data_IF_312643418845
#
_entry.id   IF_312643418845
#
_cell.length_a   1.000
_cell.length_b   1.000
_cell.length_c   1.000
_cell.angle_alpha   90.00
_cell.angle_beta   90.00
_cell.angle_gamma   90.00
#
_symmetry.space_group_name_H-M   'P 1'
#
loop_
_entity.id
_entity.type
_entity.pdbx_description
1 polymer ?
#
# COMPACT_ATOMS: atom_id res chain seq x y z
N UNK A 1 26.41 61.51 -14.89
CA UNK A 1 26.10 59.91 -14.82
C UNK A 1 26.36 59.91 -13.42
N UNK A 2 24.81 59.83 -12.74
CA UNK A 2 24.44 59.15 -11.51
C UNK A 2 22.94 59.58 -11.37
N UNK A 3 22.26 58.70 -11.56
CA UNK A 3 20.45 58.39 -11.36
C UNK A 3 20.28 56.94 -11.79
N UNK A 4 20.75 56.04 -11.46
CA UNK A 4 20.30 54.74 -11.85
C UNK A 4 20.49 53.41 -10.67
N UNK A 5 20.84 53.84 -9.39
CA UNK A 5 21.09 52.51 -8.69
C UNK A 5 19.94 52.57 -7.50
N UNK A 6 18.81 53.42 -7.50
CA UNK A 6 17.42 52.99 -6.58
C UNK A 6 16.41 52.45 -6.76
N UNK A 7 16.00 51.16 -7.53
CA UNK A 7 14.88 50.14 -7.98
C UNK A 7 14.79 49.02 -7.33
N UNK A 8 15.31 48.11 -6.65
CA UNK A 8 15.47 47.16 -6.60
C UNK A 8 15.28 46.99 -4.82
N UNK A 9 14.90 47.28 -4.14
CA UNK A 9 14.11 46.62 -3.11
C UNK A 9 12.57 46.07 -2.43
N UNK A 10 12.21 45.56 -3.64
CA UNK A 10 11.20 44.94 -3.79
C UNK A 10 10.77 44.34 -2.49
N UNK A 11 9.94 44.32 -1.97
CA UNK A 11 9.52 43.94 -0.77
C UNK A 11 9.68 42.11 -0.31
N UNK A 12 10.77 41.72 0.41
CA UNK A 12 10.65 40.50 1.02
C UNK A 12 9.91 40.08 2.30
N UNK A 13 8.73 40.30 2.38
CA UNK A 13 7.92 39.66 3.13
C UNK A 13 8.37 37.87 3.12
N UNK A 14 8.81 37.67 3.87
CA UNK A 14 8.61 36.35 4.35
C UNK A 14 7.12 35.88 5.52
N UNK A 15 6.68 35.32 4.61
CA UNK A 15 5.39 35.11 5.50
C UNK A 15 5.86 33.81 5.87
N UNK A 16 6.05 34.36 7.16
CA UNK A 16 5.92 33.36 8.51
C UNK A 16 4.49 33.00 8.56
N UNK A 17 4.16 31.50 8.07
CA UNK A 17 3.07 30.65 8.55
C UNK A 17 3.46 30.46 9.81
N UNK A 18 3.14 30.79 11.00
CA UNK A 18 2.51 30.65 12.33
C UNK A 18 1.65 29.22 12.28
N UNK A 19 2.05 28.24 11.83
CA UNK A 19 1.34 26.78 11.84
C UNK A 19 1.38 26.77 13.73
N UNK A 20 0.44 27.52 14.27
CA UNK A 20 0.21 26.65 15.33
C UNK A 20 -0.38 25.40 15.25
N UNK A 21 0.86 24.85 15.20
CA UNK A 21 0.48 23.29 15.26
C UNK A 21 0.10 22.99 16.56
N UNK A 22 -0.85 23.06 17.32
CA UNK A 22 -0.87 22.38 18.45
C UNK A 22 -0.35 21.09 18.13
N UNK A 23 0.48 20.97 18.95
CA UNK A 23 1.39 20.01 19.66
C UNK A 23 0.74 19.35 20.55
N UNK A 24 -0.27 18.56 20.30
CA UNK A 24 -0.84 17.79 21.10
C UNK A 24 -0.03 16.71 21.49
N UNK A 25 0.03 16.00 22.69
CA UNK A 25 0.88 15.73 23.53
C UNK A 25 1.33 14.30 22.57
N UNK A 26 2.62 14.65 22.09
CA UNK A 26 3.20 13.53 21.11
C UNK A 26 2.34 12.03 21.26
N UNK A 27 1.30 11.35 20.46
CA UNK A 27 1.38 9.82 20.61
C UNK A 27 2.87 9.11 21.22
N UNK A 28 2.23 8.66 21.63
CA UNK A 28 3.46 7.19 21.85
C UNK A 28 3.83 6.76 20.35
N UNK A 29 4.87 6.89 20.12
CA UNK A 29 5.76 6.48 19.02
C UNK A 29 6.90 5.33 19.06
N UNK A 30 7.03 5.20 17.92
CA UNK A 30 7.66 4.01 17.36
C UNK A 30 8.84 4.68 16.88
N UNK A 31 10.03 5.32 16.58
CA UNK A 31 11.23 5.37 15.99
C UNK A 31 11.35 3.86 14.88
N UNK A 32 11.85 4.48 13.85
CA UNK A 32 11.82 3.38 12.53
C UNK A 32 13.35 4.55 11.83
N UNK A 33 14.07 3.29 11.57
CA UNK A 33 15.50 3.66 10.69
C UNK A 33 15.20 3.39 9.48
N UNK A 34 14.99 4.89 8.68
CA UNK A 34 15.70 3.84 6.99
C UNK A 34 16.54 4.85 6.50
N UNK A 35 16.54 4.67 4.98
CA UNK A 35 17.93 5.01 4.31
C UNK A 35 18.22 6.63 4.47
N UNK A 36 16.84 7.71 4.66
CA UNK A 36 16.77 9.25 4.75
C UNK A 36 17.04 9.26 6.14
N UNK A 37 17.44 8.37 7.18
CA UNK A 37 17.26 8.41 8.61
C UNK A 37 16.27 8.29 9.32
N UNK A 38 15.66 8.81 10.42
CA UNK A 38 14.93 8.20 11.15
C UNK A 38 13.64 9.04 11.26
N UNK A 39 12.82 8.28 11.35
CA UNK A 39 11.05 8.90 11.77
C UNK A 39 10.44 8.38 12.75
N UNK A 40 9.88 9.00 13.30
CA UNK A 40 9.13 8.73 14.43
C UNK A 40 7.32 8.47 14.23
N UNK A 41 7.18 7.08 14.69
CA UNK A 41 6.20 6.68 13.36
C UNK A 41 4.99 6.33 14.56
N UNK A 42 3.69 7.31 14.47
CA UNK A 42 2.66 6.73 15.98
C UNK A 42 2.10 5.89 16.11
N UNK A 43 2.23 5.28 17.48
CA UNK A 43 1.56 3.15 17.60
C UNK A 43 0.33 3.09 16.90
N UNK A 44 -0.61 4.69 16.61
CA UNK A 44 -1.93 3.68 16.10
C UNK A 44 -1.86 5.21 14.87
N UNK A 45 -1.46 4.91 14.13
CA UNK A 45 -1.79 5.64 12.65
C UNK A 45 -3.54 5.24 12.38
N UNK A 46 -4.08 6.61 11.85
CA UNK A 46 -5.69 6.19 11.39
C UNK A 46 -5.18 5.67 9.88
N UNK A 47 -4.37 6.81 9.12
CA UNK A 47 -4.75 6.86 7.96
C UNK A 47 -3.38 6.51 7.32
N UNK A 48 -2.86 5.43 6.39
CA UNK A 48 -1.77 4.61 6.07
C UNK A 48 -2.19 4.95 4.52
N UNK A 49 -1.30 5.55 3.78
CA UNK A 49 -1.26 6.16 2.17
C UNK A 49 0.08 5.44 1.65
N UNK A 50 0.10 4.32 0.69
CA UNK A 50 0.84 3.30 0.42
C UNK A 50 1.68 4.06 -1.11
N UNK A 51 3.05 4.51 -1.08
CA UNK A 51 3.37 4.94 -2.42
C UNK A 51 4.22 3.89 -3.45
N UNK A 52 4.63 2.37 -2.77
CA UNK A 52 4.91 1.40 -3.74
C UNK A 52 4.08 0.36 -3.39
N UNK A 53 3.24 0.22 -3.98
CA UNK A 53 2.40 -0.93 -3.57
C UNK A 53 3.06 -2.58 -3.92
N UNK A 54 3.93 -2.37 -5.00
CA UNK A 54 4.43 -3.92 -5.46
C UNK A 54 5.25 -4.23 -4.27
N UNK A 55 5.72 -3.85 -3.64
CA UNK A 55 6.57 -4.16 -1.93
C UNK A 55 6.19 -4.24 -0.62
N UNK A 56 4.62 -3.27 -0.08
CA UNK A 56 4.49 -2.40 0.80
C UNK A 56 2.90 -2.76 0.86
N UNK A 57 2.00 -2.86 -0.26
CA UNK A 57 0.50 -3.51 -0.41
C UNK A 57 0.46 -4.34 0.47
N UNK A 58 1.14 -5.82 -0.23
CA UNK A 58 1.11 -7.28 0.42
C UNK A 58 1.34 -7.39 2.01
N UNK A 59 1.74 -6.91 2.89
CA UNK A 59 2.38 -6.59 3.83
C UNK A 59 1.12 -6.37 4.97
N UNK A 60 0.83 -5.19 4.31
CA UNK A 60 -0.22 -4.48 4.61
C UNK A 60 -1.93 -4.95 4.96
N UNK A 61 -2.28 -5.57 4.05
CA UNK A 61 -3.34 -6.89 3.71
C UNK A 61 -2.83 -8.00 4.64
N UNK A 62 -1.79 -8.42 4.79
CA UNK A 62 -1.57 -9.30 5.77
C UNK A 62 -1.69 -8.96 7.24
N UNK A 63 -1.58 -8.26 7.37
CA UNK A 63 -1.67 -7.60 8.75
C UNK A 63 -3.31 -7.27 9.20
N UNK A 64 -4.29 -7.08 7.84
CA UNK A 64 -5.62 -6.91 8.32
C UNK A 64 -5.58 -5.25 8.34
N UNK A 65 -4.31 -4.19 7.72
CA UNK A 65 -4.38 -3.24 7.71
C UNK A 65 -4.74 -2.73 6.09
N UNK A 66 -5.80 -1.68 6.51
CA UNK A 66 -6.63 -1.47 5.33
C UNK A 66 -6.28 0.30 5.04
N UNK A 67 -5.47 0.25 3.68
CA UNK A 67 -4.70 1.47 3.29
C UNK A 67 -6.24 2.54 2.99
N UNK A 68 -6.05 4.05 2.90
CA UNK A 68 -6.72 4.92 2.39
C UNK A 68 -6.70 5.29 0.84
N UNK A 69 -5.68 4.24 0.84
CA UNK A 69 -5.06 5.10 -1.20
C UNK A 69 -3.93 4.33 -1.30
N UNK A 70 -3.65 3.64 -2.43
CA UNK A 70 -2.24 3.40 -2.80
C UNK A 70 -2.23 3.82 -4.51
N UNK A 71 -1.07 4.13 -4.48
CA UNK A 71 -0.56 4.82 -6.18
C UNK A 71 -0.67 3.24 -6.81
N UNK A 72 -0.73 3.30 -8.06
CA UNK A 72 -0.75 2.61 -9.21
C UNK A 72 0.59 2.34 -10.06
N UNK A 73 1.33 1.21 -9.48
CA UNK A 73 2.30 1.04 -10.47
C UNK A 73 2.43 0.97 -11.90
N UNK A 74 2.69 1.52 -12.81
CA UNK A 74 2.50 1.81 -13.99
C UNK A 74 3.53 0.58 -14.48
N UNK A 75 3.48 -0.51 -14.57
CA UNK A 75 4.32 -1.47 -15.34
C UNK A 75 3.90 -1.59 -17.09
N UNK A 76 4.75 -0.60 -18.01
CA UNK A 76 5.33 -0.68 -19.12
C UNK A 76 4.86 -2.14 -19.78
N UNK A 77 4.54 -2.81 -20.90
CA UNK A 77 4.36 -4.42 -21.07
C UNK A 77 3.69 -5.55 -20.21
N UNK A 78 2.38 -5.24 -19.71
CA UNK A 78 1.98 -6.58 -19.09
C UNK A 78 2.00 -7.65 -19.87
N UNK A 79 1.85 -7.62 -21.28
CA UNK A 79 1.15 -8.82 -21.84
C UNK A 79 1.58 -10.27 -21.85
N UNK A 80 3.38 -10.01 -21.94
CA UNK A 80 4.00 -11.20 -21.67
C UNK A 80 4.17 -11.74 -20.26
N UNK A 81 3.94 -10.99 -19.31
CA UNK A 81 5.01 -11.73 -17.70
C UNK A 81 3.14 -12.17 -17.55
N UNK A 82 2.38 -11.72 -17.66
CA UNK A 82 1.19 -12.59 -17.37
C UNK A 82 0.71 -14.19 -17.05
N UNK A 83 1.07 -14.19 -19.11
CA UNK A 83 0.83 -15.42 -19.38
C UNK A 83 2.03 -16.76 -18.44
N UNK A 84 3.33 -15.97 -18.50
CA UNK A 84 4.11 -16.64 -17.66
C UNK A 84 3.84 -17.08 -16.05
N UNK A 85 3.42 -16.26 -15.36
CA UNK A 85 2.52 -16.11 -14.19
C UNK A 85 1.36 -17.20 -13.98
N UNK A 86 0.41 -17.01 -14.82
CA UNK A 86 -0.44 -18.03 -15.10
C UNK A 86 -0.37 -20.05 -15.58
N UNK A 87 1.02 -19.59 -16.25
CA UNK A 87 1.75 -20.98 -16.27
C UNK A 87 2.06 -21.49 -15.10
N UNK A 88 3.07 -20.84 -14.30
CA UNK A 88 3.58 -20.87 -13.12
C UNK A 88 2.79 -21.72 -12.24
N UNK A 89 1.62 -20.61 -12.34
CA UNK A 89 0.44 -21.06 -10.61
C UNK A 89 -0.19 -21.97 -11.51
N UNK A 90 -0.49 -22.56 -12.68
CA UNK A 90 -1.61 -23.45 -13.06
C UNK A 90 -0.13 -24.66 -13.12
N UNK A 91 0.67 -24.75 -13.45
CA UNK A 91 1.52 -25.63 -12.69
C UNK A 91 2.14 -26.14 -11.33
N UNK A 92 1.96 -25.07 -10.15
CA UNK A 92 1.71 -25.22 -9.25
C UNK A 92 1.22 -25.56 -8.72
N UNK A 93 -0.19 -25.12 -9.11
CA UNK A 93 -1.99 -26.09 -8.72
C UNK A 93 -1.87 -27.53 -9.03
N UNK A 94 -1.27 -27.68 -10.70
CA UNK A 94 -0.85 -29.12 -10.96
C UNK A 94 -0.45 -29.97 -10.34
N UNK A 95 1.25 -29.61 -9.35
CA UNK A 95 2.09 -29.93 -8.61
C UNK A 95 0.89 -30.47 -7.39
N UNK A 96 0.55 -29.39 -6.70
CA UNK A 96 -0.13 -29.71 -5.16
C UNK A 96 -1.25 -30.78 -5.81
N UNK A 97 -2.14 -30.88 -6.53
CA UNK A 97 -3.34 -31.87 -6.35
C UNK A 97 -2.01 -33.03 -7.20
N UNK A 98 -1.25 -32.91 -7.85
CA UNK A 98 -0.74 -34.66 -8.04
C UNK A 98 0.35 -35.22 -6.83
N UNK A 99 0.63 -34.00 -5.64
CA UNK A 99 0.93 -34.60 -4.17
C UNK A 99 0.30 -35.02 -3.30
N UNK A 100 -0.85 -34.77 -3.32
CA UNK A 100 -2.14 -35.52 -2.64
C UNK A 100 -2.90 -36.24 -2.77
N UNK A 101 -1.97 -37.41 -2.53
CA UNK A 101 -2.91 -39.29 -2.49
C UNK A 101 -1.99 -39.48 -1.15
N UNK A 102 -2.81 -39.39 -0.17
CA UNK A 102 -3.37 -40.19 1.18
C UNK A 102 -5.13 -39.82 1.19
N UNK A 103 -5.92 -41.07 1.05
CA UNK A 103 -7.23 -41.23 1.03
C UNK A 103 -7.53 -41.30 1.94
N UNK A 104 -7.87 -40.81 2.97
CA UNK A 104 -9.09 -40.48 4.15
C UNK A 104 -9.30 -39.15 4.53
N UNK A 105 -10.30 -38.79 4.00
CA UNK A 105 -11.44 -37.65 4.30
C UNK A 105 -12.74 -37.49 2.77
N UNK A 106 -12.97 -38.76 2.75
CA UNK A 106 -14.18 -38.99 2.12
C UNK A 106 -15.58 -38.03 3.64
N UNK A 107 -15.65 -36.99 3.91
CA UNK A 107 -16.75 -36.75 4.41
C UNK A 107 -17.44 -35.05 4.57
N UNK A 108 -17.19 -34.75 3.58
CA UNK A 108 -17.94 -33.44 3.39
C UNK A 108 -19.06 -33.59 2.20
N UNK A 109 -20.29 -33.52 3.28
CA UNK A 109 -21.01 -33.37 2.45
C UNK A 109 -21.98 -32.27 1.64
N UNK A 110 -21.95 -32.52 0.26
CA UNK A 110 -22.49 -31.39 -0.47
C UNK A 110 -23.60 -31.69 0.00
N UNK A 111 -24.45 -30.13 0.30
CA UNK A 111 -25.65 -29.64 0.50
C UNK A 111 -26.18 -28.95 0.63
N UNK A 112 -26.07 -27.75 -0.86
CA UNK A 112 -26.76 -26.57 -1.24
C UNK A 112 -27.36 -26.36 -2.61
N UNK A 113 -28.59 -27.34 -2.74
CA UNK A 113 -29.90 -27.18 -3.71
C UNK A 113 -29.68 -25.56 -4.03
N UNK A 114 -29.58 -25.44 -4.70
CA UNK A 114 -29.85 -23.94 -5.55
C UNK A 114 -31.39 -24.15 -5.97
N UNK A 115 -32.45 -24.15 -5.74
CA UNK A 115 -33.55 -24.49 -7.05
C UNK A 115 -33.58 -22.94 -7.63
N UNK A 116 -33.90 -23.35 -8.57
CA UNK A 116 -34.48 -21.73 -9.20
C UNK A 116 -35.70 -21.20 -9.22
N UNK A 117 -36.04 -20.36 -9.02
CA UNK A 117 -37.29 -19.25 -9.74
C UNK A 117 -38.22 -19.89 -8.20
N UNK A 118 -38.51 -18.92 -7.05
CA UNK A 118 -40.12 -18.51 -7.03
C UNK A 118 -39.75 -16.73 -7.01
N UNK A 119 -41.09 -16.38 -7.69
CA UNK A 119 -41.70 -14.84 -7.27
C UNK A 119 -40.74 -14.21 -7.28
#
# INVERSE_FOLDING_TARGET
MAFSLLLMTACYQPVIQKTHLFLKPSPECRVVQHEFGETCVPLNPRWIVVLSPQVTLDPLVALDIKPIGFTTSYIPNKEKKALLVSLLIGFWERRVLAMNINPLSKNFNAQTRSDPNVL
#
